data_IF_462160221015
#
_entry.id   IF_462160221015
#
_cell.length_a   1.000
_cell.length_b   1.000
_cell.length_c   1.000
_cell.angle_alpha   90.00
_cell.angle_beta   90.00
_cell.angle_gamma   90.00
#
_symmetry.space_group_name_H-M   'P 1'
#
loop_
_entity.id
_entity.type
_entity.pdbx_description
1 polymer ?
#
# COMPACT_ATOMS: atom_id res chain seq x y z
N UNK A 1 9.09 8.12 -17.88
CA UNK A 1 7.95 8.84 -16.74
C UNK A 1 7.00 8.51 -17.00
N UNK A 2 6.52 7.60 -16.45
CA UNK A 2 5.01 6.71 -16.34
C UNK A 2 4.05 7.68 -16.52
N UNK A 3 3.31 7.46 -17.92
CA UNK A 3 2.18 8.11 -18.14
C UNK A 3 1.48 8.41 -17.18
N UNK A 4 1.19 8.55 -16.11
CA UNK A 4 0.14 8.71 -14.91
C UNK A 4 -0.50 10.13 -14.87
N UNK A 5 -1.77 10.61 -15.20
CA UNK A 5 -2.23 11.82 -15.21
C UNK A 5 -2.15 12.46 -13.99
N UNK A 6 -1.56 13.79 -13.55
CA UNK A 6 -1.43 14.56 -12.10
C UNK A 6 -3.00 14.51 -11.76
N UNK A 7 -3.67 14.23 -12.49
CA UNK A 7 -5.58 14.13 -12.13
C UNK A 7 -5.42 13.37 -11.22
N UNK A 8 -5.26 12.04 -11.71
CA UNK A 8 -5.61 10.95 -10.84
C UNK A 8 -4.83 10.95 -9.40
N UNK A 9 -3.53 11.48 -9.41
CA UNK A 9 -2.66 11.34 -8.18
C UNK A 9 -3.72 12.17 -7.34
N UNK A 10 -4.18 13.56 -7.48
CA UNK A 10 -4.52 15.04 -7.22
C UNK A 10 -5.76 13.97 -6.49
N UNK A 11 -6.79 13.72 -7.48
CA UNK A 11 -7.96 13.68 -7.04
C UNK A 11 -7.80 12.20 -5.54
N UNK A 12 -7.17 11.32 -5.79
CA UNK A 12 -7.39 10.65 -4.51
C UNK A 12 -5.99 11.35 -3.10
N UNK A 13 -5.48 12.35 -3.61
CA UNK A 13 -5.13 12.97 -1.85
C UNK A 13 -6.18 13.63 -1.94
N UNK A 14 -7.04 14.24 -2.17
CA UNK A 14 -8.67 14.54 -2.17
C UNK A 14 -9.16 14.48 -1.40
N UNK A 15 -9.02 13.13 -1.28
CA UNK A 15 -10.41 11.71 -1.12
C UNK A 15 -9.64 11.38 0.32
N UNK A 16 -8.70 11.76 0.58
CA UNK A 16 -8.02 11.32 1.70
C UNK A 16 -7.87 12.19 2.39
N UNK A 17 -7.84 13.68 2.24
CA UNK A 17 -7.27 14.79 2.76
C UNK A 17 -8.69 14.98 3.74
N UNK A 18 -9.91 14.93 4.20
CA UNK A 18 -10.54 15.46 4.83
C UNK A 18 -9.75 14.55 6.48
N UNK A 19 -9.30 13.37 6.51
CA UNK A 19 -8.62 12.81 7.49
C UNK A 19 -7.58 13.76 8.02
N UNK A 20 -6.50 13.82 7.04
CA UNK A 20 -5.51 15.09 7.40
C UNK A 20 -5.93 16.25 7.90
N UNK A 21 -6.51 16.69 6.89
CA UNK A 21 -7.44 18.11 7.70
C UNK A 21 -8.30 18.02 9.09
N UNK A 22 -9.09 17.19 9.35
CA UNK A 22 -9.24 17.10 10.88
C UNK A 22 -8.60 16.69 11.70
N UNK A 23 -7.38 15.82 11.64
CA UNK A 23 -5.80 15.79 12.57
C UNK A 23 -5.65 17.23 12.51
N UNK A 24 -4.77 17.97 11.42
CA UNK A 24 -4.63 19.24 11.41
C UNK A 24 -5.16 20.23 11.78
N UNK A 25 -6.67 20.52 11.61
CA UNK A 25 -7.24 21.58 12.49
C UNK A 25 -7.18 21.60 14.14
N UNK A 26 -6.98 20.50 14.72
CA UNK A 26 -6.67 20.49 15.79
C UNK A 26 -5.50 20.97 16.09
N UNK A 27 -4.51 21.11 15.80
CA UNK A 27 -3.24 21.62 16.18
C UNK A 27 -3.25 23.19 16.62
N UNK A 28 -3.88 24.38 15.77
CA UNK A 28 -3.50 25.35 15.73
C UNK A 28 -4.93 25.58 17.56
N UNK A 29 -5.90 25.07 17.43
CA UNK A 29 -6.31 25.14 18.20
C UNK A 29 -5.73 24.94 19.73
N UNK A 30 -5.25 23.69 19.98
CA UNK A 30 -4.45 23.38 21.55
C UNK A 30 -3.07 23.90 21.34
N UNK A 31 -2.58 24.46 20.71
CA UNK A 31 -1.22 24.69 20.52
C UNK A 31 -0.91 26.42 20.35
N UNK A 32 -1.60 27.23 21.19
CA UNK A 32 -1.34 28.77 20.72
C UNK A 32 0.05 29.27 21.13
N UNK A 33 0.96 28.69 21.21
CA UNK A 33 2.68 29.01 21.87
C UNK A 33 2.87 30.10 20.26
N UNK A 34 3.17 31.33 20.99
CA UNK A 34 4.13 32.02 19.48
C UNK A 34 5.87 31.64 19.45
N UNK A 35 5.85 30.89 18.07
CA UNK A 35 7.25 30.96 18.20
C UNK A 35 7.82 31.37 17.16
N UNK A 36 7.37 32.68 16.13
CA UNK A 36 8.29 33.14 15.73
C UNK A 36 7.27 34.77 15.03
N UNK A 37 7.96 35.73 15.15
CA UNK A 37 6.89 37.06 14.44
C UNK A 37 7.92 37.04 12.78
N UNK A 38 7.15 36.83 12.31
CA UNK A 38 7.84 37.27 10.75
C UNK A 38 6.75 38.39 10.03
N UNK A 39 7.23 39.73 9.68
CA UNK A 39 6.70 40.52 9.79
C UNK A 39 5.97 41.30 9.88
N UNK A 40 5.75 41.32 11.06
CA UNK A 40 4.69 41.82 12.19
C UNK A 40 3.78 40.75 13.12
N UNK A 41 3.40 39.35 12.51
CA UNK A 41 2.41 38.55 12.47
C UNK A 41 2.59 37.57 13.70
N UNK A 42 1.86 37.44 14.94
CA UNK A 42 2.80 36.68 15.79
C UNK A 42 2.06 34.91 15.47
N UNK A 43 3.07 34.19 14.39
CA UNK A 43 2.93 33.02 14.25
C UNK A 43 2.68 32.26 15.42
N UNK A 44 1.49 31.42 15.42
CA UNK A 44 1.66 30.47 16.12
C UNK A 44 1.89 29.37 16.04
N UNK A 45 2.68 28.61 17.19
CA UNK A 45 3.34 26.66 16.65
C UNK A 45 1.96 26.40 16.15
N UNK A 46 1.02 26.07 16.14
CA UNK A 46 -0.71 25.50 15.47
C UNK A 46 -0.36 25.65 14.35
N UNK A 47 0.06 26.60 13.71
CA UNK A 47 -0.06 26.87 12.60
C UNK A 47 1.34 26.34 11.55
N UNK A 48 2.12 26.75 12.33
CA UNK A 48 3.27 26.28 11.40
C UNK A 48 3.16 24.49 11.60
N UNK A 49 3.35 23.89 12.83
CA UNK A 49 2.73 22.43 12.76
C UNK A 49 1.29 21.67 11.99
N UNK A 50 0.49 22.40 11.26
CA UNK A 50 -0.68 22.58 10.53
C UNK A 50 -0.10 22.12 9.24
N UNK A 51 0.34 23.55 8.97
CA UNK A 51 1.60 23.54 7.47
C UNK A 51 1.84 21.96 7.01
N UNK A 52 2.96 21.90 8.43
CA UNK A 52 4.14 20.59 8.22
C UNK A 52 3.17 19.46 7.73
N UNK A 53 1.99 19.43 8.85
CA UNK A 53 1.24 18.10 8.85
C UNK A 53 0.71 17.85 6.78
N UNK A 54 0.13 19.17 7.00
CA UNK A 54 -0.36 18.71 5.53
C UNK A 54 0.52 18.48 4.46
N UNK A 55 1.98 19.56 4.20
CA UNK A 55 2.93 19.44 3.63
C UNK A 55 3.19 17.80 3.39
N UNK A 56 3.65 17.29 4.85
CA UNK A 56 3.99 15.90 5.07
C UNK A 56 2.99 14.73 4.30
N UNK A 57 1.47 14.73 4.91
CA UNK A 57 0.87 14.49 4.15
C UNK A 57 0.22 14.18 2.86
N UNK A 58 1.11 15.45 1.83
CA UNK A 58 0.66 15.42 0.76
C UNK A 58 1.53 14.59 -0.27
N UNK A 59 3.35 14.76 0.34
CA UNK A 59 3.84 14.28 0.31
C UNK A 59 4.19 12.91 0.35
N UNK A 60 3.93 12.54 1.18
CA UNK A 60 3.74 10.73 1.68
C UNK A 60 2.95 10.14 0.72
N UNK A 61 1.61 10.87 0.71
CA UNK A 61 0.74 9.95 0.33
C UNK A 61 0.73 10.15 -1.59
N UNK A 62 1.75 11.20 -1.93
CA UNK A 62 1.54 11.52 -3.17
C UNK A 62 2.90 10.62 -3.65
N UNK A 63 4.06 10.28 -3.04
CA UNK A 63 4.68 9.26 -2.82
C UNK A 63 4.62 7.67 -2.72
N UNK A 64 3.60 7.81 -2.20
CA UNK A 64 2.70 5.96 -2.00
C UNK A 64 2.41 5.39 -3.13
N UNK A 65 1.31 6.67 -3.53
CA UNK A 65 0.44 6.44 -4.97
C UNK A 65 1.51 6.73 -6.38
N UNK A 66 2.74 7.09 -6.28
CA UNK A 66 3.34 7.18 -7.35
C UNK A 66 4.15 5.70 -7.31
N UNK A 67 4.58 5.11 -5.86
CA UNK A 67 5.35 3.84 -6.17
C UNK A 67 4.33 2.75 -6.34
N UNK A 68 2.78 2.88 -6.10
CA UNK A 68 1.74 1.58 -5.95
C UNK A 68 1.50 1.83 -7.71
N UNK A 69 1.59 2.86 -8.32
CA UNK A 69 1.03 3.27 -9.95
C UNK A 69 2.52 3.21 -10.81
N UNK A 70 3.77 2.99 -10.76
CA UNK A 70 4.80 2.75 -11.07
C UNK A 70 5.11 1.04 -11.26
N UNK A 71 5.26 1.13 -9.95
CA UNK A 71 5.44 -0.40 -9.17
C UNK A 71 4.99 -1.49 -9.45
N UNK A 72 4.71 -2.78 -10.29
CA UNK A 72 3.72 -3.48 -9.92
C UNK A 72 4.52 -4.61 -8.80
N UNK A 73 3.19 -4.89 -8.19
CA UNK A 73 3.30 -5.82 -7.00
C UNK A 73 4.44 -6.62 -6.51
N UNK A 74 4.81 -7.77 -7.67
CA UNK A 74 5.93 -8.23 -8.06
C UNK A 74 7.08 -7.91 -8.02
N UNK A 75 7.24 -6.80 -9.00
CA UNK A 75 8.44 -5.82 -8.64
C UNK A 75 8.70 -5.16 -7.03
N UNK A 76 7.64 -4.89 -6.24
CA UNK A 76 8.19 -4.48 -4.98
C UNK A 76 8.87 -5.63 -4.17
N UNK A 77 8.18 -7.10 -4.87
CA UNK A 77 8.77 -8.29 -4.02
C UNK A 77 10.18 -8.65 -4.69
N UNK A 78 10.48 -8.51 -6.01
CA UNK A 78 11.71 -8.32 -6.30
C UNK A 78 12.87 -7.34 -5.42
N UNK A 79 11.97 -6.03 -5.48
CA UNK A 79 12.92 -5.36 -4.53
C UNK A 79 13.84 -5.48 -2.91
N UNK A 80 12.52 -6.34 -2.48
CA UNK A 80 12.25 -6.77 -0.75
C UNK A 80 13.67 -7.80 -0.84
N UNK A 81 13.62 -8.71 -2.21
CA UNK A 81 14.28 -10.25 -1.63
C UNK A 81 15.88 -9.57 -2.40
N UNK A 82 15.96 -8.33 -3.21
CA UNK A 82 17.60 -7.64 -2.98
C UNK A 82 17.60 -7.01 -1.92
N UNK A 83 16.77 -6.37 -1.04
CA UNK A 83 17.17 -5.77 0.27
C UNK A 83 17.79 -6.76 1.28
N UNK A 84 17.85 -8.23 1.18
CA UNK A 84 17.95 -9.07 2.25
C UNK A 84 16.92 -10.28 2.94
N UNK A 85 15.90 -9.48 2.27
CA UNK A 85 14.27 -10.38 2.96
C UNK A 85 14.72 -12.26 2.35
N UNK A 86 14.27 -12.87 3.59
CA UNK A 86 14.38 -14.24 2.95
C UNK A 86 13.45 -14.72 1.97
N UNK A 87 13.33 -15.51 1.02
CA UNK A 87 12.94 -16.37 -0.20
C UNK A 87 11.77 -16.60 0.14
N UNK A 88 11.46 -17.29 1.28
CA UNK A 88 10.16 -18.06 1.43
C UNK A 88 9.13 -16.80 1.97
N UNK A 89 9.71 -15.80 2.95
CA UNK A 89 8.91 -14.67 3.05
C UNK A 89 8.60 -13.79 1.52
N UNK A 90 9.65 -14.03 0.81
CA UNK A 90 8.49 -12.94 -0.67
C UNK A 90 7.87 -13.96 -1.70
N UNK A 91 8.23 -15.41 -1.35
CA UNK A 91 7.53 -16.15 -2.11
C UNK A 91 5.84 -16.62 -1.50
N UNK A 92 5.89 -16.14 -0.38
CA UNK A 92 4.45 -15.76 0.40
C UNK A 92 3.53 -14.84 0.38
N UNK A 93 4.50 -13.66 -0.70
CA UNK A 93 4.00 -12.39 -0.65
C UNK A 93 3.45 -13.07 -1.93
N UNK A 94 4.14 -13.03 -2.95
CA UNK A 94 3.59 -13.63 -4.56
C UNK A 94 2.13 -14.32 -4.57
N UNK A 95 2.72 -15.46 -3.72
CA UNK A 95 1.08 -16.56 -3.45
C UNK A 95 0.25 -15.87 -2.95
N UNK A 96 -0.07 -14.73 -2.29
CA UNK A 96 -0.56 -13.87 -1.73
C UNK A 96 -1.42 -13.00 -2.86
N UNK A 97 -0.13 -12.54 -3.35
CA UNK A 97 -0.69 -11.65 -4.52
C UNK A 97 -1.82 -12.22 -5.43
N UNK A 98 -1.31 -13.39 -5.45
CA UNK A 98 -1.73 -14.15 -7.16
C UNK A 98 -3.12 -14.81 -6.51
N UNK A 99 -3.44 -15.76 -4.97
CA UNK A 99 -4.91 -15.81 -4.62
C UNK A 99 -5.65 -14.71 -4.05
N UNK A 100 -5.50 -13.68 -3.65
CA UNK A 100 -6.14 -13.11 -3.94
C UNK A 100 -7.08 -12.53 -4.56
N UNK A 101 -6.71 -12.49 -5.77
CA UNK A 101 -7.62 -12.42 -7.01
C UNK A 101 -8.45 -13.97 -7.03
N UNK A 102 -8.03 -14.83 -7.34
CA UNK A 102 -8.66 -16.25 -7.08
C UNK A 102 -9.47 -16.05 -6.12
N UNK A 103 -9.80 -15.63 -4.92
CA UNK A 103 -9.93 -15.67 -3.77
C UNK A 103 -11.41 -15.15 -3.68
N UNK A 104 -11.27 -14.14 -4.77
CA UNK A 104 -11.90 -12.80 -4.96
C UNK A 104 -13.21 -13.38 -6.17
N UNK A 105 -12.42 -14.09 -7.17
CA UNK A 105 -13.87 -14.59 -7.91
C UNK A 105 -14.88 -15.74 -7.26
N UNK A 106 -13.49 -16.84 -6.43
CA UNK A 106 -14.46 -18.14 -5.73
C UNK A 106 -15.68 -16.63 -4.46
N UNK A 107 -15.64 -16.01 -4.22
CA UNK A 107 -15.64 -15.21 -3.34
C UNK A 107 -17.42 -14.93 -3.68
N UNK A 108 -17.27 -14.32 -5.02
CA UNK A 108 -18.06 -13.61 -5.74
C UNK A 108 -18.95 -14.77 -6.25
N UNK A 109 -18.76 -16.09 -6.78
CA UNK A 109 -19.39 -16.98 -7.14
C UNK A 109 -20.09 -17.92 -6.11
N UNK A 110 -19.75 -17.64 -4.88
CA UNK A 110 -20.43 -18.33 -3.63
C UNK A 110 -21.43 -17.17 -3.04
N UNK A 111 -21.26 -16.05 -3.34
CA UNK A 111 -22.33 -15.38 -2.65
C UNK A 111 -23.71 -14.87 -3.75
N UNK A 112 -22.95 -14.88 -5.22
CA UNK A 112 -24.05 -14.79 -6.49
C UNK A 112 -25.01 -16.25 -5.81
N UNK A 113 -24.65 -17.45 -5.84
CA UNK A 113 -24.98 -18.33 -5.77
C UNK A 113 -25.93 -18.46 -4.41
N UNK A 114 -25.74 -17.94 -3.41
CA UNK A 114 -26.22 -17.30 -2.43
C UNK A 114 -27.70 -16.78 -2.99
N UNK A 115 -27.30 -15.74 -3.15
CA UNK A 115 -28.22 -14.80 -4.07
C UNK A 115 -29.56 -15.19 -5.27
N UNK A 116 -29.29 -16.50 -5.64
CA UNK A 116 -30.25 -17.07 -6.48
C UNK A 116 -31.01 -18.02 -5.34
N UNK A 117 -30.89 -18.32 -4.74
CA UNK A 117 -31.17 -19.49 -3.63
C UNK A 117 -31.59 -18.41 -2.36
N UNK A 118 -31.94 -17.65 -2.65
CA UNK A 118 -32.81 -16.06 -1.19
C UNK A 118 -33.53 -15.96 -2.07
N UNK A 119 -34.69 -16.26 -1.83
CA UNK A 119 -35.96 -15.44 -2.64
C UNK A 119 -36.81 -14.26 -1.29
N UNK A 120 -37.02 -13.13 -2.13
CA UNK A 120 -37.42 -12.26 -1.61
C UNK A 120 -36.65 -11.41 0.11
N UNK A 121 -34.92 -11.97 -0.17
CA UNK A 121 -34.33 -10.96 0.58
C UNK A 121 -34.05 -11.81 2.41
N UNK A 122 -34.71 -13.05 2.28
CA UNK A 122 -34.43 -13.79 3.54
C UNK A 122 -33.50 -13.99 3.29
N UNK A 123 -32.00 -14.49 4.09
CA UNK A 123 -30.66 -14.59 4.90
C UNK A 123 -29.79 -13.86 4.21
N UNK A 124 -29.56 -12.25 4.65
CA UNK A 124 -28.73 -11.71 4.90
C UNK A 124 -28.40 -11.47 6.45
N UNK A 125 -28.88 -12.49 7.42
CA UNK A 125 -28.47 -12.41 8.55
C UNK A 125 -26.59 -12.54 8.56
N UNK A 126 -26.32 -12.53 9.41
CA UNK A 126 -24.41 -12.44 10.40
C UNK A 126 -24.44 -14.03 10.20
N UNK A 127 -24.97 -15.06 10.50
CA UNK A 127 -24.75 -16.43 10.54
C UNK A 127 -24.76 -16.72 9.24
N UNK A 128 -25.69 -16.31 7.82
CA UNK A 128 -25.28 -17.02 6.79
C UNK A 128 -23.75 -16.72 6.16
N UNK A 129 -23.63 -15.19 6.51
CA UNK A 129 -22.31 -14.76 6.13
C UNK A 129 -21.27 -15.31 7.05
N UNK A 130 -21.48 -15.94 8.17
CA UNK A 130 -20.39 -16.44 8.62
C UNK A 130 -20.73 -17.78 8.23
N UNK A 131 -21.04 -18.52 7.47
CA UNK A 131 -21.22 -19.77 6.92
C UNK A 131 -20.54 -19.50 5.50
N UNK A 132 -21.09 -18.87 4.81
CA UNK A 132 -20.00 -18.32 3.34
C UNK A 132 -18.51 -18.09 3.73
N UNK A 133 -18.27 -17.56 4.58
CA UNK A 133 -16.84 -17.64 5.06
C UNK A 133 -16.38 -18.97 5.32
N UNK A 134 -16.78 -19.72 6.10
CA UNK A 134 -16.76 -21.06 6.60
C UNK A 134 -16.54 -21.91 5.19
N UNK A 135 -17.21 -21.57 3.99
CA UNK A 135 -17.12 -22.63 2.88
C UNK A 135 -15.83 -22.30 2.08
N UNK A 136 -16.01 -21.01 2.18
CA UNK A 136 -14.47 -20.42 1.55
C UNK A 136 -13.35 -20.93 2.19
N UNK A 137 -13.30 -20.32 3.41
CA UNK A 137 -12.13 -21.27 4.20
C UNK A 137 -11.31 -22.41 3.92
N UNK A 138 -12.79 -23.39 3.89
CA UNK A 138 -12.70 -24.81 3.52
C UNK A 138 -11.74 -25.32 2.51
N UNK A 139 -12.76 -24.45 1.53
CA UNK A 139 -12.15 -24.91 -0.51
C UNK A 139 -11.07 -23.99 -0.60
N UNK A 140 -10.96 -23.06 0.57
CA UNK A 140 -9.18 -22.50 -0.12
C UNK A 140 -8.12 -23.23 1.06
N UNK A 141 -8.30 -23.81 1.73
CA UNK A 141 -7.48 -24.95 2.25
C UNK A 141 -7.08 -25.99 1.77
N UNK A 142 -8.25 -26.70 1.02
CA UNK A 142 -8.39 -27.85 0.01
C UNK A 142 -7.30 -26.98 -1.46
N UNK A 143 -7.95 -26.08 -1.86
CA UNK A 143 -6.48 -26.14 -3.07
C UNK A 143 -5.24 -25.41 -2.92
N UNK A 144 -5.10 -25.19 -1.64
CA UNK A 144 -3.71 -24.53 -0.94
C UNK A 144 -3.10 -26.26 -1.01
N UNK A 145 -3.54 -26.52 -0.51
CA UNK A 145 -2.84 -28.43 -0.60
C UNK A 145 -2.69 -28.86 -1.69
N UNK A 146 -3.86 -29.28 -2.64
CA UNK A 146 -3.64 -29.54 -3.43
C UNK A 146 -2.52 -28.75 -5.11
N UNK A 147 -2.50 -27.38 -4.87
CA UNK A 147 -1.07 -26.68 -5.16
C UNK A 147 -0.25 -26.70 -4.57
N UNK A 148 0.08 -27.29 -3.36
CA UNK A 148 1.53 -27.43 -2.76
C UNK A 148 1.75 -28.70 -2.86
N UNK A 149 0.84 -29.70 -3.38
CA UNK A 149 1.20 -30.83 -3.72
C UNK A 149 2.04 -31.15 -5.48
N UNK A 150 1.35 -30.01 -6.06
CA UNK A 150 1.47 -30.10 -7.42
C UNK A 150 3.01 -29.23 -7.73
N UNK A 151 3.40 -28.34 -6.78
CA UNK A 151 4.56 -27.89 -6.68
C UNK A 151 5.62 -28.48 -5.96
N UNK A 152 5.54 -29.70 -4.92
CA UNK A 152 6.46 -30.65 -5.01
C UNK A 152 6.97 -31.07 -5.78
N UNK A 153 5.69 -32.18 -6.57
CA UNK A 153 5.87 -32.93 -8.14
C UNK A 153 6.95 -32.25 -8.74
N UNK A 154 6.82 -31.05 -8.91
CA UNK A 154 7.18 -29.75 -9.69
C UNK A 154 9.21 -29.57 -9.84
N UNK A 155 9.40 -29.82 -8.40
CA UNK A 155 10.72 -29.90 -7.53
C UNK A 155 11.12 -28.27 -6.58
N UNK A 156 10.06 -27.98 -6.51
CA UNK A 156 9.39 -26.36 -5.52
C UNK A 156 10.46 -26.93 -4.23
N UNK A 157 11.62 -25.75 -4.13
CA UNK A 157 12.39 -26.04 -3.16
C UNK A 157 12.07 -24.23 -2.09
N UNK A 158 10.98 -23.83 -1.93
CA UNK A 158 10.67 -22.92 -1.45
C UNK A 158 10.78 -21.30 -1.56
N UNK A 159 11.50 -21.54 -3.14
CA UNK A 159 11.65 -20.08 -4.17
C UNK A 159 10.67 -20.43 -5.17
N UNK A 160 10.35 -19.07 -5.62
CA UNK A 160 9.42 -19.20 -7.26
C UNK A 160 10.36 -18.06 -8.02
N UNK A 161 11.06 -18.45 -8.80
CA UNK A 161 11.82 -17.85 -10.03
C UNK A 161 11.51 -16.79 -10.72
N UNK A 162 11.55 -15.64 -10.55
CA UNK A 162 10.74 -14.26 -11.22
C UNK A 162 11.34 -14.51 -13.20
N UNK A 163 10.18 -14.50 -13.81
CA UNK A 163 10.25 -14.48 -14.88
C UNK A 163 10.94 -13.19 -15.72
N UNK A 164 10.83 -12.43 -15.24
CA UNK A 164 11.00 -10.57 -15.87
C UNK A 164 12.36 -10.34 -15.18
N UNK A 165 13.66 -10.22 -15.49
CA UNK A 165 15.10 -9.80 -14.73
C UNK A 165 14.96 -8.36 -14.98
N UNK A 166 14.78 -7.67 -13.42
CA UNK A 166 15.15 -6.47 -13.46
C UNK A 166 16.46 -5.59 -13.70
N UNK A 167 17.06 -5.46 -14.53
CA UNK A 167 18.02 -4.68 -14.74
C UNK A 167 18.36 -3.07 -13.77
N UNK A 168 19.12 -2.99 -13.07
CA UNK A 168 19.77 -1.60 -12.64
C UNK A 168 20.49 -0.98 -13.52
N UNK A 169 19.63 0.13 -14.42
CA UNK A 169 20.37 0.74 -15.71
C UNK A 169 21.23 2.17 -14.81
N UNK A 170 21.75 2.76 -16.01
CA UNK A 170 22.60 3.72 -15.25
C UNK A 170 22.30 4.97 -14.93
N UNK A 171 20.26 5.23 -15.17
CA UNK A 171 19.81 6.05 -15.06
C UNK A 171 18.87 6.14 -13.48
N UNK A 172 19.05 4.74 -13.00
CA UNK A 172 18.51 4.44 -11.61
C UNK A 172 19.70 4.53 -10.71
N UNK A 173 21.23 4.17 -10.81
CA UNK A 173 22.13 4.68 -10.57
C UNK A 173 22.10 6.12 -9.78
N UNK A 174 21.92 6.78 -11.11
CA UNK A 174 21.95 8.28 -10.95
C UNK A 174 20.50 8.66 -10.34
N UNK A 175 19.89 8.11 -10.11
CA UNK A 175 18.55 8.62 -9.32
C UNK A 175 19.34 8.69 -8.02
N UNK A 176 19.47 7.46 -7.49
CA UNK A 176 20.12 7.02 -6.24
C UNK A 176 20.88 7.60 -5.78
N UNK A 177 21.78 7.99 -6.66
CA UNK A 177 23.22 9.15 -5.86
C UNK A 177 22.48 10.43 -5.77
N UNK A 178 21.54 10.89 -7.12
CA UNK A 178 20.96 12.25 -6.64
C UNK A 178 19.92 12.40 -5.40
N UNK A 179 19.47 11.13 -5.08
CA UNK A 179 18.62 11.16 -3.45
C UNK A 179 19.22 10.81 -2.28
N UNK A 180 20.33 10.47 -2.61
CA UNK A 180 21.57 10.19 -1.30
C UNK A 180 21.95 11.45 -0.90
N UNK A 181 22.11 12.12 -2.07
CA UNK A 181 23.15 13.19 -1.69
C UNK A 181 22.17 14.35 -1.11
N UNK A 182 21.18 14.46 -1.55
CA UNK A 182 20.24 15.51 -1.24
C UNK A 182 19.43 14.90 0.26
N UNK A 183 19.19 13.85 -0.13
CA UNK A 183 18.79 13.96 1.96
C UNK A 183 20.15 13.96 3.30
N UNK A 184 21.43 13.71 2.32
CA UNK A 184 22.77 13.71 3.32
C UNK A 184 22.63 15.04 3.53
N UNK A 185 22.72 16.05 2.06
CA UNK A 185 22.81 17.59 2.93
C UNK A 185 21.76 17.96 3.82
N UNK A 186 20.62 17.60 3.25
CA UNK A 186 19.53 17.77 4.24
C UNK A 186 19.83 17.72 5.66
N UNK A 187 19.97 16.36 6.38
CA UNK A 187 20.62 15.51 7.59
C UNK A 187 21.92 16.55 8.01
N UNK A 188 22.69 16.99 7.21
CA UNK A 188 23.50 17.81 7.63
C UNK A 188 23.63 19.33 8.05
N UNK A 189 22.22 19.84 7.63
CA UNK A 189 21.94 21.06 8.22
C UNK A 189 20.73 21.05 8.78
N UNK A 190 21.09 20.32 10.42
CA UNK A 190 20.47 20.55 11.58
C UNK A 190 19.57 22.08 11.22
N UNK A 191 18.68 21.79 11.21
CA UNK A 191 18.00 23.18 11.66
C UNK A 191 17.55 23.17 13.21
N UNK A 192 18.85 23.87 13.96
CA UNK A 192 18.68 24.35 15.18
C UNK A 192 17.73 25.72 15.55
#
# INVERSE_FOLDING_TARGET
>A
LGGIPARFVLRKILIVSPFALFIGVFNPILDTRTVAVVAGWPLSAGWLSFLSILLKFVLTTGAALLLVATTSFPGVCHALRRLGFPALFVSQLLFLYRYLFVLMEETMRIVRARDLRSFGGRGTGAGVHARLVGILFLRTVDRAERVYRAMLSRGFQGDVPMLKRFRMGRRDWAFLMTTAVFLGVFRAFPMT
#
